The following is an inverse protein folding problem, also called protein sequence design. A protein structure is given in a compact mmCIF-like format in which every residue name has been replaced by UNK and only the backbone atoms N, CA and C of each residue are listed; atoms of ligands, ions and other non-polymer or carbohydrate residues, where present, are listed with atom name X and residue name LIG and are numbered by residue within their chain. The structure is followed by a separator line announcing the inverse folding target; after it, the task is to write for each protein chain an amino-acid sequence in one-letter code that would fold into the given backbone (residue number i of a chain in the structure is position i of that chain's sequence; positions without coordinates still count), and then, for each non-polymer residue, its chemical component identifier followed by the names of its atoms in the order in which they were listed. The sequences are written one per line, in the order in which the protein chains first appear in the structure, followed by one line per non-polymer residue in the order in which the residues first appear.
data_IF_182527061132
#
_entry.id   IF_182527061132
#
_cell.length_a   1.000
_cell.length_b   1.000
_cell.length_c   1.000
_cell.angle_alpha   90.00
_cell.angle_beta   90.00
_cell.angle_gamma   90.00
#
_symmetry.space_group_name_H-M   'P 1'
#
loop_
_entity.id
_entity.type
_entity.pdbx_description
1 polymer ?
2 non-polymer ?
#
# COMPACT_ATOMS: atom_id res chain seq x y z
N UNK A 30 3.34 9.52 -11.46
CA UNK A 30 2.12 8.76 -11.66
C UNK A 30 1.01 9.24 -10.74
N UNK A 31 1.31 9.36 -9.45
CA UNK A 31 0.33 9.79 -8.47
C UNK A 31 0.18 11.31 -8.40
N UNK A 32 0.65 12.04 -9.40
CA UNK A 32 0.42 13.48 -9.49
C UNK A 32 -0.88 13.67 -10.27
N UNK A 33 -2.00 13.69 -9.54
CA UNK A 33 -3.33 13.77 -10.15
C UNK A 33 -3.76 15.19 -10.45
N UNK A 34 -2.83 16.13 -10.57
CA UNK A 34 -3.18 17.50 -10.90
C UNK A 34 -3.66 17.60 -12.34
N UNK A 35 -4.48 18.61 -12.60
CA UNK A 35 -4.98 18.84 -13.96
C UNK A 35 -3.86 19.23 -14.90
N UNK A 36 -2.85 19.94 -14.40
CA UNK A 36 -1.71 20.35 -15.19
C UNK A 36 -0.59 19.32 -15.27
N UNK A 37 -0.80 18.13 -14.71
CA UNK A 37 0.21 17.09 -14.77
C UNK A 37 0.41 16.60 -16.20
N UNK A 38 1.62 16.10 -16.47
CA UNK A 38 1.97 15.62 -17.79
C UNK A 38 2.07 14.10 -17.90
N UNK A 39 2.47 13.42 -16.84
CA UNK A 39 2.62 11.98 -16.85
C UNK A 39 1.54 11.19 -16.15
N UNK A 40 0.39 11.78 -15.87
CA UNK A 40 -0.68 11.10 -15.15
C UNK A 40 -1.69 10.52 -16.14
N UNK A 41 -1.96 9.23 -16.01
CA UNK A 41 -2.97 8.59 -16.86
C UNK A 41 -4.36 9.15 -16.56
N UNK A 42 -4.71 9.29 -15.29
CA UNK A 42 -5.99 9.81 -14.85
C UNK A 42 -5.77 11.09 -14.07
N UNK A 43 -6.46 12.16 -14.45
CA UNK A 43 -6.32 13.45 -13.80
C UNK A 43 -7.66 14.15 -13.75
N UNK A 44 -7.81 15.03 -12.76
CA UNK A 44 -9.04 15.79 -12.59
C UNK A 44 -9.07 16.97 -13.56
N UNK A 45 -10.25 17.59 -13.65
CA UNK A 45 -10.44 18.74 -14.53
C UNK A 45 -11.01 19.96 -13.81
N UNK A 46 -11.32 19.86 -12.52
CA UNK A 46 -11.90 20.98 -11.77
C UNK A 46 -11.05 21.35 -10.57
N UNK A 47 -9.79 20.92 -10.56
CA UNK A 47 -8.89 21.24 -9.45
C UNK A 47 -7.45 21.15 -9.93
N UNK A 48 -6.56 21.74 -9.16
CA UNK A 48 -5.14 21.76 -9.48
C UNK A 48 -4.25 21.27 -8.36
N UNK A 49 -4.79 20.67 -7.31
CA UNK A 49 -4.02 20.37 -6.11
C UNK A 49 -3.58 18.91 -6.09
N UNK A 50 -2.35 18.68 -5.64
CA UNK A 50 -1.83 17.32 -5.53
C UNK A 50 -2.53 16.57 -4.40
N UNK A 51 -2.70 17.22 -3.26
CA UNK A 51 -2.89 16.52 -2.00
C UNK A 51 -4.34 16.34 -1.59
N UNK A 52 -5.28 17.09 -2.18
CA UNK A 52 -6.68 16.92 -1.81
C UNK A 52 -7.14 15.49 -2.10
N UNK A 53 -6.53 14.83 -3.07
CA UNK A 53 -6.87 13.44 -3.36
C UNK A 53 -6.47 12.52 -2.22
N UNK A 54 -5.46 12.92 -1.43
CA UNK A 54 -5.00 12.11 -0.30
C UNK A 54 -5.12 12.80 1.04
N UNK A 55 -4.65 14.05 1.15
CA UNK A 55 -4.53 14.72 2.45
C UNK A 55 -5.37 15.98 2.48
N UNK A 56 -6.13 16.15 3.56
CA UNK A 56 -6.82 17.39 3.82
C UNK A 56 -6.33 18.01 5.14
N UNK A 57 -6.06 19.32 5.14
CA UNK A 57 -5.56 19.97 6.36
C UNK A 57 -6.49 19.84 7.56
N UNK A 58 -7.79 19.98 7.35
CA UNK A 58 -8.77 19.85 8.42
C UNK A 58 -9.86 18.87 8.00
N UNK A 59 -10.56 18.33 9.01
CA UNK A 59 -11.68 17.42 8.79
C UNK A 59 -11.25 16.18 8.01
N UNK A 60 -10.32 15.43 8.58
CA UNK A 60 -9.85 14.19 7.98
C UNK A 60 -10.70 13.01 8.47
N UNK A 61 -10.34 11.81 8.02
CA UNK A 61 -11.11 10.62 8.39
C UNK A 61 -10.56 9.96 9.65
N UNK A 62 -9.26 9.69 9.69
CA UNK A 62 -8.67 8.89 10.74
C UNK A 62 -7.43 9.59 11.29
N UNK A 63 -6.97 9.12 12.45
CA UNK A 63 -5.72 9.59 13.03
C UNK A 63 -4.54 8.77 12.51
N UNK A 64 -4.52 8.61 11.19
CA UNK A 64 -3.44 8.01 10.43
C UNK A 64 -3.24 9.01 9.31
N UNK A 65 -2.01 9.45 8.98
CA UNK A 65 -1.82 10.86 8.58
C UNK A 65 -2.77 11.35 7.51
N UNK A 66 -3.67 12.24 7.94
CA UNK A 66 -4.50 13.08 7.09
C UNK A 66 -5.06 12.31 5.90
N UNK A 67 -5.86 11.31 6.22
CA UNK A 67 -6.47 10.44 5.22
C UNK A 67 -7.85 10.98 4.85
N UNK A 68 -8.04 11.29 3.57
CA UNK A 68 -9.29 11.86 3.07
C UNK A 68 -9.89 10.98 1.98
N UNK A 69 -9.67 9.67 2.05
CA UNK A 69 -10.10 8.73 1.03
C UNK A 69 -10.99 7.67 1.66
N UNK A 70 -12.08 7.32 0.97
CA UNK A 70 -13.00 6.31 1.47
C UNK A 70 -12.45 4.91 1.22
N UNK A 71 -12.42 4.10 2.29
CA UNK A 71 -11.85 2.76 2.21
C UNK A 71 -12.95 1.70 2.26
N UNK A 72 -12.77 0.58 1.59
CA UNK A 72 -13.78 -0.48 1.61
C UNK A 72 -13.67 -1.34 2.87
N UNK A 73 -14.56 -2.32 2.95
CA UNK A 73 -14.54 -3.26 4.07
C UNK A 73 -13.49 -4.33 3.85
N UNK A 74 -12.96 -4.86 4.96
CA UNK A 74 -11.92 -5.89 4.89
C UNK A 74 -12.49 -7.28 4.68
N UNK A 75 -13.79 -7.48 4.89
CA UNK A 75 -14.38 -8.80 4.79
C UNK A 75 -14.42 -9.35 3.38
N UNK A 76 -14.27 -8.50 2.37
CA UNK A 76 -14.36 -8.90 0.97
C UNK A 76 -13.00 -9.15 0.33
N UNK A 77 -11.95 -9.36 1.13
CA UNK A 77 -10.60 -9.51 0.62
C UNK A 77 -10.03 -10.85 1.05
N UNK A 78 -9.40 -11.55 0.11
CA UNK A 78 -8.68 -12.78 0.38
C UNK A 78 -7.21 -12.57 0.05
N UNK A 79 -6.36 -13.42 0.64
CA UNK A 79 -4.92 -13.25 0.54
C UNK A 79 -4.27 -14.55 0.07
N UNK A 80 -2.97 -14.46 -0.19
CA UNK A 80 -2.21 -15.64 -0.60
C UNK A 80 -2.06 -16.58 0.60
N UNK A 81 -2.35 -17.87 0.37
CA UNK A 81 -2.28 -18.86 1.44
C UNK A 81 -1.80 -20.19 0.85
N UNK A 82 -0.75 -20.74 1.45
CA UNK A 82 -0.20 -22.02 1.03
C UNK A 82 0.48 -22.68 2.22
N UNK A 83 0.71 -23.98 2.10
CA UNK A 83 1.30 -24.77 3.19
C UNK A 83 2.83 -24.64 3.19
N UNK A 84 3.29 -23.40 3.16
CA UNK A 84 4.72 -23.12 3.25
C UNK A 84 5.00 -21.84 4.05
N UNK A 85 3.98 -21.23 4.65
CA UNK A 85 4.10 -19.93 5.29
C UNK A 85 3.66 -20.02 6.76
N UNK A 86 3.55 -18.85 7.39
CA UNK A 86 3.17 -18.73 8.79
C UNK A 86 1.85 -18.00 8.99
N UNK A 87 1.05 -17.83 7.93
CA UNK A 87 -0.14 -17.01 7.97
C UNK A 87 -1.42 -17.82 7.75
N UNK A 88 -1.43 -19.09 8.19
CA UNK A 88 -2.59 -19.95 7.94
C UNK A 88 -3.87 -19.41 8.58
N UNK A 89 -3.89 -19.02 9.86
CA UNK A 89 -5.15 -18.55 10.46
C UNK A 89 -5.56 -17.15 10.02
N UNK A 90 -4.71 -16.42 9.31
CA UNK A 90 -4.98 -15.02 8.97
C UNK A 90 -5.06 -14.85 7.47
N UNK A 91 -5.54 -15.88 6.76
CA UNK A 91 -5.61 -15.87 5.31
C UNK A 91 -6.90 -15.23 4.79
N UNK A 92 -7.76 -14.71 5.67
CA UNK A 92 -9.01 -14.09 5.26
C UNK A 92 -9.17 -12.75 5.97
N UNK A 93 -9.37 -11.70 5.19
CA UNK A 93 -9.69 -10.39 5.74
C UNK A 93 -8.51 -9.58 6.22
N UNK A 94 -8.61 -8.25 6.09
CA UNK A 94 -7.62 -7.33 6.60
C UNK A 94 -8.03 -6.84 7.99
N UNK A 95 -7.24 -5.92 8.54
CA UNK A 95 -7.57 -5.27 9.80
C UNK A 95 -8.10 -3.87 9.55
N UNK A 96 -8.73 -3.31 10.59
CA UNK A 96 -9.28 -1.96 10.49
C UNK A 96 -8.18 -0.89 10.43
N UNK A 97 -6.94 -1.25 10.78
CA UNK A 97 -5.84 -0.30 10.79
C UNK A 97 -4.73 -0.69 9.82
N UNK A 98 -5.06 -1.48 8.80
CA UNK A 98 -4.06 -1.93 7.85
C UNK A 98 -3.85 -0.89 6.76
N UNK A 99 -2.58 -0.56 6.49
CA UNK A 99 -2.25 0.38 5.43
C UNK A 99 -2.61 -0.21 4.07
N UNK A 100 -2.60 -1.54 3.96
CA UNK A 100 -3.06 -2.18 2.74
C UNK A 100 -4.48 -1.77 2.39
N UNK A 101 -5.32 -1.54 3.40
CA UNK A 101 -6.65 -1.00 3.15
C UNK A 101 -6.58 0.37 2.51
N UNK A 102 -5.69 1.22 3.01
CA UNK A 102 -5.51 2.55 2.42
C UNK A 102 -5.12 2.45 0.96
N UNK A 103 -4.19 1.55 0.64
CA UNK A 103 -3.73 1.42 -0.74
C UNK A 103 -4.85 0.88 -1.63
N UNK A 104 -5.53 -0.18 -1.19
CA UNK A 104 -6.61 -0.74 -1.99
C UNK A 104 -7.81 0.18 -2.07
N UNK A 105 -7.88 1.22 -1.23
CA UNK A 105 -8.98 2.17 -1.33
C UNK A 105 -9.06 2.80 -2.71
N UNK A 106 -7.92 3.03 -3.35
CA UNK A 106 -7.90 3.37 -4.77
C UNK A 106 -7.40 2.24 -5.66
N UNK A 107 -6.88 1.16 -5.08
CA UNK A 107 -6.37 0.04 -5.86
C UNK A 107 -7.19 -1.23 -5.65
N UNK A 108 -8.51 -1.09 -5.61
CA UNK A 108 -9.41 -2.25 -5.56
C UNK A 108 -10.13 -2.50 -6.87
N UNK A 109 -10.26 -1.48 -7.71
CA UNK A 109 -11.01 -1.62 -8.95
C UNK A 109 -12.50 -1.41 -8.83
N UNK A 110 -12.99 -1.03 -7.65
CA UNK A 110 -14.42 -0.80 -7.44
C UNK A 110 -14.74 0.52 -6.75
N UNK A 111 -13.78 1.17 -6.12
CA UNK A 111 -14.01 2.43 -5.41
C UNK A 111 -13.70 3.61 -6.32
N UNK A 112 -14.59 4.60 -6.32
CA UNK A 112 -14.41 5.75 -7.19
C UNK A 112 -13.15 6.51 -6.85
N UNK A 113 -12.39 6.86 -7.90
CA UNK A 113 -11.16 7.62 -7.70
C UNK A 113 -11.44 9.02 -7.16
N UNK A 114 -12.50 9.66 -7.65
CA UNK A 114 -12.83 10.99 -7.21
C UNK A 114 -14.05 11.05 -6.31
N UNK A 115 -14.95 10.08 -6.46
CA UNK A 115 -16.18 10.07 -5.70
C UNK A 115 -16.05 9.64 -4.26
N UNK A 116 -14.88 9.13 -3.87
CA UNK A 116 -14.66 8.64 -2.50
C UNK A 116 -14.03 9.69 -1.59
N UNK A 117 -13.81 10.92 -2.07
CA UNK A 117 -13.24 11.96 -1.23
C UNK A 117 -14.26 12.36 -0.17
N UNK A 118 -13.75 12.82 0.98
CA UNK A 118 -14.61 13.31 2.06
C UNK A 118 -14.62 14.84 2.11
N UNK A 119 -13.43 15.45 2.18
CA UNK A 119 -13.29 16.89 2.20
C UNK A 119 -12.92 17.33 0.79
N UNK A 120 -13.93 17.55 -0.04
CA UNK A 120 -13.73 17.94 -1.42
C UNK A 120 -13.19 19.37 -1.51
N UNK A 121 -12.47 19.69 -2.59
CA UNK A 121 -11.77 20.98 -2.64
C UNK A 121 -12.63 22.17 -3.01
N UNK A 122 -13.80 21.96 -3.63
CA UNK A 122 -14.59 23.09 -4.09
C UNK A 122 -16.08 22.90 -3.81
N UNK A 123 -16.42 22.14 -2.77
CA UNK A 123 -17.80 21.98 -2.38
C UNK A 123 -18.62 21.05 -3.26
N UNK A 124 -18.00 20.32 -4.18
CA UNK A 124 -18.72 19.44 -5.08
C UNK A 124 -17.82 18.26 -5.44
N UNK A 125 -18.42 17.28 -6.11
CA UNK A 125 -17.68 16.10 -6.52
C UNK A 125 -16.59 16.48 -7.52
N UNK A 126 -15.43 15.85 -7.36
CA UNK A 126 -14.30 16.15 -8.23
C UNK A 126 -14.56 15.60 -9.63
N UNK A 127 -14.42 16.45 -10.63
CA UNK A 127 -14.64 16.05 -12.01
C UNK A 127 -13.46 15.22 -12.51
N UNK A 128 -13.77 14.10 -13.17
CA UNK A 128 -12.75 13.20 -13.69
C UNK A 128 -12.78 13.22 -15.22
N UNK A 129 -11.59 13.09 -15.82
CA UNK A 129 -11.49 13.09 -17.28
C UNK A 129 -12.08 11.80 -17.83
N UNK A 130 -12.90 11.93 -18.87
CA UNK A 130 -13.52 10.80 -19.52
C UNK A 130 -14.64 10.14 -18.75
N UNK A 131 -14.83 10.47 -17.47
CA UNK A 131 -15.88 9.88 -16.67
C UNK A 131 -15.55 8.53 -16.05
N UNK A 132 -14.36 7.99 -16.31
CA UNK A 132 -13.95 6.71 -15.74
C UNK A 132 -13.32 6.96 -14.39
N UNK A 133 -14.15 6.92 -13.34
CA UNK A 133 -13.70 7.14 -11.98
C UNK A 133 -13.14 5.87 -11.33
N UNK A 134 -12.84 4.85 -12.11
CA UNK A 134 -12.30 3.60 -11.59
C UNK A 134 -11.01 3.26 -12.33
N UNK A 135 -10.02 2.77 -11.58
CA UNK A 135 -8.76 2.38 -12.19
C UNK A 135 -8.96 1.12 -13.02
N UNK A 136 -8.29 1.09 -14.18
CA UNK A 136 -8.38 -0.03 -15.11
C UNK A 136 -6.97 -0.41 -15.55
N UNK A 137 -6.90 -1.35 -16.48
CA UNK A 137 -5.62 -1.77 -17.03
C UNK A 137 -4.91 -2.79 -16.15
N UNK A 138 -3.60 -2.93 -16.42
CA UNK A 138 -2.80 -3.89 -15.68
C UNK A 138 -2.67 -3.47 -14.22
N UNK A 139 -2.62 -2.17 -13.94
CA UNK A 139 -2.46 -1.70 -12.58
C UNK A 139 -3.64 -2.09 -11.69
N UNK A 140 -4.80 -2.40 -12.28
CA UNK A 140 -5.94 -2.85 -11.50
C UNK A 140 -5.62 -4.16 -10.80
N UNK A 141 -5.98 -4.25 -9.52
CA UNK A 141 -5.70 -5.43 -8.72
C UNK A 141 -6.95 -6.25 -8.39
N UNK A 142 -8.14 -5.67 -8.52
CA UNK A 142 -9.34 -6.43 -8.20
C UNK A 142 -9.52 -6.61 -6.70
N UNK A 143 -10.23 -7.68 -6.35
CA UNK A 143 -10.50 -8.01 -4.95
C UNK A 143 -9.88 -9.32 -4.49
N UNK A 144 -9.31 -10.12 -5.39
CA UNK A 144 -8.70 -11.38 -5.04
C UNK A 144 -7.19 -11.27 -5.18
N UNK A 145 -6.47 -11.66 -4.12
CA UNK A 145 -5.02 -11.64 -4.12
C UNK A 145 -4.42 -13.02 -4.35
N UNK A 146 -5.10 -13.86 -5.13
CA UNK A 146 -4.56 -15.17 -5.47
C UNK A 146 -3.30 -15.06 -6.31
N UNK A 147 -3.04 -13.89 -6.88
CA UNK A 147 -1.89 -13.66 -7.74
C UNK A 147 -1.08 -12.47 -7.25
N UNK A 148 -0.83 -12.40 -5.94
CA UNK A 148 -0.13 -11.26 -5.36
C UNK A 148 0.76 -11.75 -4.22
N UNK A 149 1.76 -10.92 -3.89
CA UNK A 149 2.70 -11.22 -2.83
C UNK A 149 2.01 -11.03 -1.48
N UNK A 150 2.29 -11.89 -0.50
CA UNK A 150 1.53 -11.87 0.76
C UNK A 150 1.65 -10.55 1.49
N UNK A 151 0.55 -10.16 2.15
CA UNK A 151 0.46 -8.91 2.88
C UNK A 151 -0.25 -9.13 4.21
N UNK A 152 -0.05 -8.19 5.13
CA UNK A 152 -0.76 -8.10 6.40
C UNK A 152 -0.68 -9.42 7.18
N UNK A 153 0.54 -9.75 7.56
CA UNK A 153 0.79 -10.87 8.46
C UNK A 153 2.05 -10.57 9.27
N UNK A 154 2.04 -10.99 10.53
CA UNK A 154 3.15 -10.71 11.44
C UNK A 154 4.29 -11.68 11.16
N UNK A 155 5.40 -11.15 10.65
CA UNK A 155 6.62 -11.95 10.56
C UNK A 155 7.19 -12.13 11.95
N UNK A 156 7.51 -13.37 12.31
CA UNK A 156 7.93 -13.66 13.67
C UNK A 156 9.33 -14.27 13.69
N UNK A 157 10.12 -14.00 14.73
CA UNK A 157 11.43 -14.64 14.82
C UNK A 157 11.36 -16.16 14.84
N UNK A 158 10.32 -16.72 15.47
CA UNK A 158 10.14 -18.17 15.42
C UNK A 158 9.89 -18.64 13.98
N UNK A 159 9.05 -17.90 13.24
CA UNK A 159 8.83 -18.25 11.85
C UNK A 159 10.08 -18.11 11.00
N UNK A 160 10.87 -17.07 11.26
CA UNK A 160 12.13 -16.88 10.53
C UNK A 160 13.07 -18.03 10.81
N UNK A 161 13.17 -18.44 12.08
CA UNK A 161 14.02 -19.57 12.43
C UNK A 161 13.53 -20.86 11.77
N UNK A 162 12.21 -21.05 11.72
CA UNK A 162 11.66 -22.23 11.07
C UNK A 162 12.00 -22.25 9.58
N UNK A 163 11.83 -21.11 8.90
CA UNK A 163 12.19 -21.03 7.50
C UNK A 163 13.71 -20.94 7.32
N UNK A 164 14.38 -20.16 8.16
CA UNK A 164 15.82 -20.03 8.10
C UNK A 164 16.37 -19.15 7.01
N UNK A 165 15.53 -18.34 6.36
CA UNK A 165 16.00 -17.50 5.27
C UNK A 165 15.44 -16.08 5.30
N UNK A 166 14.63 -15.72 6.29
CA UNK A 166 13.98 -14.41 6.31
C UNK A 166 14.83 -13.39 7.08
N UNK A 167 16.10 -13.32 6.71
CA UNK A 167 16.98 -12.28 7.23
C UNK A 167 17.06 -12.27 8.74
N UNK A 168 16.93 -11.07 9.31
CA UNK A 168 16.98 -10.88 10.76
C UNK A 168 16.10 -9.68 11.10
N UNK A 169 16.00 -9.38 12.40
CA UNK A 169 15.11 -8.35 12.89
C UNK A 169 15.89 -7.28 13.64
N UNK A 170 15.48 -6.03 13.46
CA UNK A 170 16.02 -4.89 14.19
C UNK A 170 14.84 -4.15 14.83
N UNK A 171 14.91 -3.97 16.15
CA UNK A 171 13.83 -3.32 16.89
C UNK A 171 14.17 -1.90 17.35
N UNK A 172 15.43 -1.48 17.24
CA UNK A 172 15.82 -0.17 17.70
C UNK A 172 15.45 0.98 16.80
N UNK A 173 14.98 0.69 15.58
CA UNK A 173 14.61 1.72 14.62
C UNK A 173 13.10 1.92 14.60
N UNK A 174 12.71 3.13 14.20
CA UNK A 174 11.29 3.50 14.11
C UNK A 174 10.95 3.89 12.68
N UNK A 175 10.12 3.11 11.96
CA UNK A 175 9.54 1.85 12.43
C UNK A 175 10.56 0.71 12.42
N UNK A 176 10.30 -0.35 13.20
CA UNK A 176 11.20 -1.51 13.18
C UNK A 176 11.33 -2.09 11.79
N UNK A 177 12.54 -2.50 11.44
CA UNK A 177 12.84 -3.04 10.13
C UNK A 177 13.30 -4.49 10.25
N UNK A 178 13.22 -5.22 9.14
CA UNK A 178 13.70 -6.59 9.07
C UNK A 178 15.06 -6.58 8.37
N UNK A 179 16.10 -7.03 9.08
CA UNK A 179 17.46 -6.88 8.62
C UNK A 179 17.73 -7.72 7.38
N UNK A 180 18.50 -7.16 6.45
CA UNK A 180 18.88 -7.83 5.23
C UNK A 180 20.40 -7.86 5.12
N UNK A 181 20.92 -8.94 4.53
CA UNK A 181 22.35 -9.10 4.39
C UNK A 181 23.00 -8.41 3.23
N UNK A 182 22.22 -7.73 2.37
CA UNK A 182 22.79 -7.09 1.19
C UNK A 182 22.27 -5.68 0.93
N UNK A 183 21.23 -5.22 1.61
CA UNK A 183 20.62 -3.93 1.33
C UNK A 183 20.71 -3.06 2.58
N UNK A 184 21.17 -1.82 2.40
CA UNK A 184 21.25 -0.89 3.52
C UNK A 184 19.86 -0.48 3.98
N UNK A 185 19.69 -0.36 5.30
CA UNK A 185 18.50 0.09 5.99
C UNK A 185 17.35 -0.92 5.93
N UNK A 186 17.49 -2.01 5.19
CA UNK A 186 16.46 -3.03 5.16
C UNK A 186 15.12 -2.54 4.62
N UNK A 187 14.09 -3.30 4.98
CA UNK A 187 12.71 -2.94 4.63
C UNK A 187 11.97 -2.47 5.87
N UNK A 188 11.27 -1.35 5.81
CA UNK A 188 10.44 -0.96 6.96
C UNK A 188 9.27 -1.91 7.14
N UNK A 189 8.88 -2.10 8.40
CA UNK A 189 7.72 -2.90 8.74
C UNK A 189 6.69 -2.01 9.42
N UNK A 190 5.46 -2.50 9.55
CA UNK A 190 4.37 -1.69 10.06
C UNK A 190 3.64 -2.44 11.17
N UNK A 191 3.03 -1.67 12.06
CA UNK A 191 2.27 -2.23 13.17
C UNK A 191 0.81 -2.41 12.76
N UNK A 192 0.23 -3.54 13.17
CA UNK A 192 -1.15 -3.85 12.84
C UNK A 192 -1.75 -4.68 13.98
N UNK A 193 -2.99 -5.11 13.77
CA UNK A 193 -3.68 -5.90 14.79
C UNK A 193 -3.00 -7.25 14.99
N UNK A 194 -2.54 -7.88 13.91
CA UNK A 194 -1.85 -9.16 14.04
C UNK A 194 -0.54 -9.04 14.79
N UNK A 195 0.08 -7.86 14.81
CA UNK A 195 1.32 -7.69 15.52
C UNK A 195 1.99 -6.38 15.16
N UNK A 196 3.06 -6.09 15.89
CA UNK A 196 3.81 -4.85 15.70
C UNK A 196 4.84 -4.92 14.59
N UNK A 197 5.18 -6.12 14.12
CA UNK A 197 6.11 -6.31 13.01
C UNK A 197 5.35 -7.06 11.92
N UNK A 198 4.66 -6.31 11.06
CA UNK A 198 3.77 -6.88 10.07
C UNK A 198 4.14 -6.34 8.69
N UNK A 199 4.27 -7.25 7.73
CA UNK A 199 4.47 -6.84 6.34
C UNK A 199 3.20 -6.18 5.82
N UNK A 200 3.37 -5.28 4.87
CA UNK A 200 2.25 -4.47 4.42
C UNK A 200 2.50 -4.01 2.99
N UNK A 201 1.43 -3.48 2.38
CA UNK A 201 1.50 -2.96 1.03
C UNK A 201 2.60 -1.91 0.87
N UNK A 202 2.85 -1.12 1.92
CA UNK A 202 3.88 -0.11 1.86
C UNK A 202 5.28 -0.61 2.13
N UNK A 203 5.46 -1.90 2.39
CA UNK A 203 6.79 -2.43 2.70
C UNK A 203 7.73 -2.25 1.52
N UNK A 204 7.26 -2.55 0.31
CA UNK A 204 8.05 -2.37 -0.89
C UNK A 204 7.80 -1.05 -1.61
N UNK A 205 6.58 -0.55 -1.57
CA UNK A 205 6.19 0.61 -2.37
C UNK A 205 6.27 1.87 -1.53
N UNK A 206 6.94 2.88 -2.05
CA UNK A 206 6.99 4.20 -1.41
C UNK A 206 6.12 5.15 -2.23
N UNK A 207 5.04 5.64 -1.61
CA UNK A 207 3.99 6.31 -2.36
C UNK A 207 4.48 7.61 -2.98
N UNK A 208 5.31 8.37 -2.26
CA UNK A 208 5.64 9.71 -2.71
C UNK A 208 6.85 9.77 -3.64
N UNK A 209 7.83 8.87 -3.46
CA UNK A 209 9.10 8.96 -4.16
C UNK A 209 9.06 8.09 -5.41
N UNK A 210 9.10 8.72 -6.58
CA UNK A 210 9.13 8.02 -7.86
C UNK A 210 10.54 7.94 -8.43
N UNK A 211 11.56 7.86 -7.57
CA UNK A 211 12.93 7.75 -8.05
C UNK A 211 13.13 6.47 -8.84
N UNK A 212 12.55 5.37 -8.37
CA UNK A 212 12.58 4.08 -9.06
C UNK A 212 11.14 3.65 -9.28
N UNK A 213 10.58 4.04 -10.42
CA UNK A 213 9.22 3.67 -10.75
C UNK A 213 9.11 2.15 -10.86
N UNK A 214 7.94 1.56 -10.53
CA UNK A 214 6.65 2.11 -10.11
C UNK A 214 6.55 2.46 -8.62
N UNK A 215 7.48 3.28 -8.12
CA UNK A 215 7.55 3.68 -6.71
C UNK A 215 8.06 2.54 -5.84
N UNK A 216 9.09 1.83 -6.31
CA UNK A 216 9.77 0.84 -5.49
C UNK A 216 10.81 1.53 -4.61
N UNK A 217 11.12 0.89 -3.48
CA UNK A 217 12.07 1.49 -2.54
C UNK A 217 13.48 1.51 -3.10
N UNK A 218 13.78 0.70 -4.11
CA UNK A 218 15.07 0.75 -4.79
C UNK A 218 14.86 0.25 -6.22
N UNK A 219 15.80 0.60 -7.08
CA UNK A 219 15.70 0.14 -8.47
C UNK A 219 15.82 -1.38 -8.52
N UNK A 220 14.86 -2.01 -9.20
CA UNK A 220 14.67 -3.45 -9.12
C UNK A 220 15.63 -4.23 -10.01
N UNK A 221 16.21 -3.61 -11.04
CA UNK A 221 17.15 -4.32 -11.89
C UNK A 221 18.29 -4.90 -11.06
N UNK A 222 18.62 -6.15 -11.31
CA UNK A 222 19.61 -6.87 -10.54
C UNK A 222 19.06 -7.73 -9.42
N UNK A 223 17.75 -7.70 -9.18
CA UNK A 223 17.08 -8.51 -8.16
C UNK A 223 17.61 -8.24 -6.75
N UNK A 224 18.28 -7.11 -6.55
CA UNK A 224 18.88 -6.86 -5.24
C UNK A 224 17.83 -6.63 -4.17
N UNK A 225 16.69 -6.04 -4.53
CA UNK A 225 15.59 -5.95 -3.56
C UNK A 225 15.04 -7.33 -3.23
N UNK A 226 14.85 -8.16 -4.26
CA UNK A 226 14.37 -9.52 -4.03
C UNK A 226 15.36 -10.33 -3.21
N UNK A 227 16.65 -10.19 -3.47
CA UNK A 227 17.67 -10.89 -2.70
C UNK A 227 17.78 -10.36 -1.27
N UNK A 228 17.19 -9.21 -0.96
CA UNK A 228 17.23 -8.71 0.39
C UNK A 228 16.51 -9.60 1.39
N UNK A 229 15.46 -10.28 0.94
CA UNK A 229 14.67 -11.15 1.81
C UNK A 229 14.83 -12.62 1.47
N UNK A 230 14.75 -12.97 0.18
CA UNK A 230 14.76 -14.39 -0.19
C UNK A 230 16.17 -14.87 -0.51
N UNK A 231 17.08 -14.77 0.45
CA UNK A 231 18.46 -15.18 0.21
C UNK A 231 18.59 -16.71 0.13
X LIG B 1 1.12 12.47 0.70
X LIG B 1 2.11 11.20 3.75
X LIG B 1 2.74 15.40 1.40
X LIG B 1 0.09 13.85 -2.32
X LIG B 1 -0.53 9.59 -0.06
X LIG B 1 2.22 13.16 2.28
X LIG B 1 2.52 12.49 3.46
X LIG B 1 3.31 13.37 4.28
X LIG B 1 3.48 14.52 3.62
X LIG B 1 2.79 14.41 2.36
X LIG B 1 4.25 15.77 4.11
X LIG B 1 3.89 13.07 5.70
X LIG B 1 4.69 11.77 5.73
X LIG B 1 6.11 12.02 5.29
X LIG B 1 6.91 11.06 5.28
X LIG B 1 6.45 13.19 4.96
X LIG B 1 1.35 14.30 -0.32
X LIG B 1 2.09 15.35 0.18
X LIG B 1 2.07 16.42 -0.79
X LIG B 1 1.34 16.02 -1.85
X LIG B 1 0.87 14.68 -1.55
X LIG B 1 2.80 17.77 -0.61
X LIG B 1 1.11 16.95 -3.09
X LIG B 1 2.15 18.07 -3.42
X LIG B 1 0.01 11.84 -0.88
X LIG B 1 -0.31 12.56 -2.03
X LIG B 1 -1.07 11.69 -2.90
X LIG B 1 -1.30 10.56 -2.25
X LIG B 1 -0.59 10.60 -0.99
X LIG B 1 -1.71 12.12 -4.23
X LIG B 1 -2.13 9.37 -2.80
X LIG B 1 -1.36 8.07 -2.51
X LIG B 1 0.84 10.67 1.69
X LIG B 1 0.11 9.61 1.16
X LIG B 1 0.13 8.52 2.12
X LIG B 1 0.95 9.02 3.31
X LIG B 1 1.36 10.37 2.95
X LIG B 1 -0.55 7.14 1.95
X LIG B 1 1.29 8.25 4.61
X LIG B 1 2.13 7.04 4.27
X LIG B 1 2.56 6.35 5.55
X LIG B 1 2.11 6.77 6.64
X LIG B 1 3.36 5.38 5.47
X LIG C 1 -1.73 4.12 -6.77
X LIG C 1 -0.96 3.69 -10.07
X LIG C 1 0.96 2.16 -5.89
X LIG C 1 -2.49 4.50 -3.42
X LIG C 1 -4.34 6.21 -7.55
X LIG C 1 -0.26 3.13 -7.79
X LIG C 1 -0.16 3.04 -9.17
X LIG C 1 0.96 2.15 -9.48
X LIG C 1 1.47 1.73 -8.32
X LIG C 1 0.74 2.35 -7.24
X LIG C 1 2.65 0.76 -8.13
X LIG C 1 1.41 1.74 -10.91
X LIG C 1 1.65 2.91 -11.85
X LIG C 1 1.37 2.51 -13.28
X LIG C 1 0.24 2.71 -13.78
X LIG C 1 2.31 1.96 -13.91
X LIG C 1 -0.92 3.47 -5.00
X LIG C 1 0.18 2.64 -4.87
X LIG C 1 0.36 2.37 -3.45
X LIG C 1 -0.59 3.01 -2.79
X LIG C 1 -1.41 3.72 -3.74
X LIG C 1 1.46 1.47 -2.86
X LIG C 1 -0.83 3.02 -1.25
X LIG C 1 0.29 3.77 -0.51
X LIG C 1 -3.14 5.16 -5.69
X LIG C 1 -3.28 5.16 -4.32
X LIG C 1 -4.35 6.06 -3.96
X LIG C 1 -4.93 6.46 -5.09
X LIG C 1 -4.15 5.96 -6.21
X LIG C 1 -4.89 6.22 -2.52
X LIG C 1 -6.17 7.38 -5.20
X LIG C 1 -5.81 8.81 -4.73
X LIG C 1 -2.52 4.84 -8.53
X LIG C 1 -3.62 5.70 -8.62
X LIG C 1 -3.90 5.97 -10.00
X LIG C 1 -2.84 5.17 -10.80
X LIG C 1 -2.03 4.51 -9.80
X LIG C 1 -5.03 6.86 -10.54
X LIG C 1 -2.63 5.07 -12.33
X LIG C 1 -1.88 3.81 -12.74
X LIG C 1 -2.64 3.11 -13.84
X LIG C 1 -3.81 3.53 -14.10
X LIG C 1 -2.11 2.15 -14.45
X LIG D 1 3.54 -4.01 -5.86
X LIG D 1 4.34 -3.33 -9.11
X LIG D 1 0.44 -2.60 -6.37
X LIG D 1 2.65 -4.70 -2.61
X LIG D 1 6.59 -5.48 -5.29
X LIG D 1 2.58 -3.13 -7.46
X LIG D 1 3.09 -2.94 -8.72
X LIG D 1 2.09 -2.27 -9.53
X LIG D 1 1.02 -2.07 -8.76
X LIG D 1 1.30 -2.60 -7.44
X LIG D 1 -0.30 -1.38 -9.19
X LIG D 1 2.14 -1.81 -11.01
X LIG D 1 2.94 -2.71 -11.95
X LIG D 1 2.37 -4.11 -12.00
X LIG D 1 1.23 -4.30 -11.52
X LIG D 1 3.06 -5.01 -12.54
X LIG D 1 1.87 -3.72 -4.72
X LIG D 1 0.72 -3.10 -5.12
X LIG D 1 -0.19 -3.03 -3.99
X LIG D 1 0.42 -3.62 -2.95
X LIG D 1 1.72 -4.05 -3.39
X LIG D 1 -1.59 -2.38 -4.09
X LIG D 1 -0.05 -3.82 -1.49
X LIG D 1 -1.48 -4.42 -1.36
X LIG D 1 4.46 -4.92 -4.24
X LIG D 1 3.90 -5.11 -3.00
X LIG D 1 4.88 -5.76 -2.16
X LIG D 1 5.96 -6.02 -2.89
X LIG D 1 5.73 -5.47 -4.22
X LIG D 1 4.65 -6.21 -0.70
X LIG D 1 7.22 -6.75 -2.36
X LIG D 1 7.85 -7.71 -3.39
X LIG D 1 5.20 -4.35 -7.01
X LIG D 1 6.35 -4.99 -6.56
X LIG D 1 7.28 -5.06 -7.66
X LIG D 1 6.60 -4.40 -8.85
X LIG D 1 5.30 -3.99 -8.35
X LIG D 1 8.70 -5.68 -7.65
X LIG D 1 7.18 -4.22 -10.27
X LIG D 1 6.32 -4.98 -11.27
X LIG D 1 7.20 -5.73 -12.24
X LIG D 1 6.65 -6.32 -13.21
X LIG D 1 8.44 -5.72 -12.05
X LIG E 1 8.93 -12.24 -0.99
X LIG E 1 7.04 -14.76 0.33
X LIG E 1 8.44 -13.49 -4.14
X LIG E 1 10.75 -9.63 -2.38
X LIG E 1 9.38 -10.82 2.10
X LIG E 1 7.91 -13.83 -1.76
X LIG E 1 7.20 -14.76 -1.04
X LIG E 1 6.68 -15.74 -1.97
X LIG E 1 7.07 -15.39 -3.20
X LIG E 1 7.85 -14.18 -3.11
X LIG E 1 6.74 -16.14 -4.51
X LIG E 1 5.82 -16.98 -1.62
X LIG E 1 6.63 -17.96 -0.79
X LIG E 1 5.83 -19.23 -0.60
X LIG E 1 4.70 -19.29 -1.13
X LIG E 1 6.32 -20.15 0.09
X LIG E 1 9.48 -11.67 -2.88
X LIG E 1 9.17 -12.34 -4.05
X LIG E 1 9.77 -11.63 -5.17
X LIG E 1 10.41 -10.57 -4.67
X LIG E 1 10.23 -10.57 -3.24
X LIG E 1 9.67 -12.05 -6.65
X LIG E 1 11.19 -9.50 -5.45
X LIG E 1 10.21 -8.60 -6.23
X LIG E 1 9.87 -10.55 -0.28
X LIG E 1 10.58 -9.62 -1.01
X LIG E 1 11.12 -8.62 -0.13
X LIG E 1 10.76 -8.95 1.12
X LIG E 1 9.96 -10.16 1.05
X LIG E 1 11.99 -7.45 -0.60
X LIG E 1 11.11 -8.19 2.43
X LIG E 1 9.89 -8.09 3.38
X LIG E 1 8.30 -12.71 0.91
X LIG E 1 8.64 -11.98 2.06
X LIG E 1 8.10 -12.65 3.21
X LIG E 1 7.36 -13.89 2.66
X LIG E 1 7.54 -13.83 1.23
X LIG E 1 8.22 -12.21 4.69
X LIG E 1 6.60 -14.96 3.47
X LIG E 1 7.56 -15.70 4.40
X LIG E 1 8.96 -15.70 3.84
X LIG E 1 9.88 -15.16 4.51
X LIG E 1 9.16 -16.23 2.71
#
# INVERSE_FOLDING_TARGET
MRSEVKIGLALTALLVAVTAAGAASIKNTKHDLSSGSTGATFKATNTDQICVFCHTPHNAQQDIPLWNRGNPTASTFTLYSSSSMNNVPVKQGFTADSISLFCMSCHDGATGLGGAVHNDPNGAAIAMVGGNDLITGEANLGTDLSNDHPVNFEVTPAGIAADGNLGALDTGTNPPTMKTGDVTNGLPLFKSARGATTLECGSCHKVHDNTDAPFLRTTMAGSKLCLGCHKK
HEC FE CHA CHB CHC CHD NA C1A C2A C3A C4A CMA CAA CBA CGA O1A O2A NB C1B C2B C3B C4B CMB CAB CBB NC C1C C2C C3C C4C CMC CAC CBC ND C1D C2D C3D C4D CMD CAD CBD CGD O1D O2D
HEC FE CHA CHB CHC CHD NA C1A C2A C3A C4A CMA CAA CBA CGA O1A O2A NB C1B C2B C3B C4B CMB CAB CBB NC C1C C2C C3C C4C CMC CAC CBC ND C1D C2D C3D C4D CMD CAD CBD CGD O1D O2D
HEC FE CHA CHB CHC CHD NA C1A C2A C3A C4A CMA CAA CBA CGA O1A O2A NB C1B C2B C3B C4B CMB CAB CBB NC C1C C2C C3C C4C CMC CAC CBC ND C1D C2D C3D C4D CMD CAD CBD CGD O1D O2D
HEC FE CHA CHB CHC CHD NA C1A C2A C3A C4A CMA CAA CBA CGA O1A O2A NB C1B C2B C3B C4B CMB CAB CBB NC C1C C2C C3C C4C CMC CAC CBC ND C1D C2D C3D C4D CMD CAD CBD CGD O1D O2D
#
